data_IF_733932808240
#
_entry.id   IF_733932808240
#
_cell.length_a   1.000
_cell.length_b   1.000
_cell.length_c   1.000
_cell.angle_alpha   90.00
_cell.angle_beta   90.00
_cell.angle_gamma   90.00
#
_symmetry.space_group_name_H-M   'P 1'
#
loop_
_entity.id
_entity.type
_entity.pdbx_description
1 polymer ?
#
# COMPACT_ATOMS: atom_id res chain seq x y z
N UNK A 1 -10.21 -2.67 2.72
CA UNK A 1 -8.58 -3.10 3.64
C UNK A 1 -8.94 -3.11 4.49
N UNK A 2 -10.07 -3.30 5.36
CA UNK A 2 -10.03 -3.87 6.84
C UNK A 2 -9.64 -5.60 6.96
N UNK A 3 -9.99 -6.37 5.77
CA UNK A 3 -9.43 -7.50 5.96
C UNK A 3 -7.73 -7.67 5.90
N UNK A 4 -6.75 -6.91 4.86
CA UNK A 4 -5.64 -6.62 5.09
C UNK A 4 -5.35 -5.99 6.61
N UNK A 5 -5.85 -5.60 7.44
CA UNK A 5 -5.28 -4.56 8.78
C UNK A 5 -5.10 -3.36 8.23
N UNK A 6 -5.35 -2.88 7.08
CA UNK A 6 -5.32 -1.63 6.51
C UNK A 6 -6.33 -0.14 6.61
N UNK A 7 -5.66 0.82 7.23
CA UNK A 7 -6.76 2.26 7.03
C UNK A 7 -7.61 2.02 5.97
N UNK A 8 -8.33 2.74 5.94
CA UNK A 8 -9.31 3.18 4.90
C UNK A 8 -9.14 3.73 3.73
N UNK A 9 -8.29 4.80 3.76
CA UNK A 9 -7.64 5.88 3.29
C UNK A 9 -6.43 5.01 2.52
N UNK A 10 -6.10 4.12 2.50
CA UNK A 10 -5.16 3.19 1.87
C UNK A 10 -5.65 2.62 0.88
N UNK A 11 -6.97 2.21 0.75
CA UNK A 11 -7.72 1.83 0.01
C UNK A 11 -7.83 2.73 -1.14
N UNK A 12 -7.70 3.93 -1.24
CA UNK A 12 -7.61 4.85 -2.40
C UNK A 12 -6.30 4.90 -3.02
N UNK A 13 -5.26 4.78 -1.96
CA UNK A 13 -3.70 4.92 -3.22
C UNK A 13 -3.90 3.08 -3.37
N UNK A 14 -4.02 2.34 -3.01
CA UNK A 14 -4.31 1.31 -4.18
C UNK A 14 -5.16 1.27 -5.22
N UNK A 15 -6.41 2.02 -5.75
CA UNK A 15 -7.41 1.76 -6.15
C UNK A 15 -6.71 2.55 -7.32
N UNK A 16 -5.70 3.64 -7.10
CA UNK A 16 -5.24 4.55 -8.15
C UNK A 16 -3.68 3.85 -8.49
N UNK A 17 -3.51 2.68 -7.34
CA UNK A 17 -2.55 1.93 -8.17
C UNK A 17 -2.42 1.08 -9.01
N UNK A 18 -3.68 0.37 -9.18
CA UNK A 18 -4.36 -0.58 -9.89
C UNK A 18 -4.82 0.49 -11.21
N UNK A 19 -5.34 1.49 -11.17
CA UNK A 19 -5.68 2.62 -12.34
C UNK A 19 -4.53 3.19 -13.19
N UNK A 20 -3.29 3.10 -12.14
CA UNK A 20 -2.41 3.93 -13.18
C UNK A 20 -1.21 3.27 -13.08
N UNK A 21 -0.43 3.19 -11.84
CA UNK A 21 0.75 2.30 -11.47
C UNK A 21 1.70 3.04 -10.26
N UNK A 22 2.47 1.99 -9.86
CA UNK A 22 3.47 2.42 -8.56
C UNK A 22 3.66 4.39 -8.72
N UNK A 23 3.91 5.07 -9.21
CA UNK A 23 4.42 6.01 -9.08
C UNK A 23 2.92 7.32 -8.88
N UNK A 24 1.64 7.13 -9.77
CA UNK A 24 0.69 7.75 -9.33
C UNK A 24 0.16 6.80 -8.23
N UNK A 25 -0.02 6.01 -7.88
CA UNK A 25 -0.53 5.40 -6.25
C UNK A 25 0.60 6.43 -4.67
N UNK A 26 2.04 6.85 -5.64
CA UNK A 26 2.89 7.33 -4.83
C UNK A 26 2.28 8.85 -4.17
N UNK A 27 2.09 9.51 -5.52
CA UNK A 27 0.82 11.16 -5.16
C UNK A 27 0.21 11.02 -4.64
N UNK A 28 -1.01 9.66 -4.86
CA UNK A 28 -1.71 10.26 -3.64
C UNK A 28 -1.55 10.01 -2.09
N UNK A 29 -0.03 8.63 -2.36
CA UNK A 29 0.21 8.24 -1.14
C UNK A 29 0.83 9.40 0.14
N UNK A 30 1.88 10.07 -0.91
CA UNK A 30 2.27 11.62 0.10
C UNK A 30 1.47 12.27 0.74
N UNK A 31 -0.06 13.05 0.22
CA UNK A 31 -0.50 13.52 1.28
C UNK A 31 -1.28 13.11 2.36
N UNK A 32 -1.31 11.47 2.42
CA UNK A 32 -2.13 10.74 2.87
C UNK A 32 -1.58 9.83 4.09
N UNK A 33 -0.89 9.63 3.62
CA UNK A 33 0.47 8.73 4.75
C UNK A 33 1.13 9.90 6.34
N UNK A 34 1.21 10.80 6.20
CA UNK A 34 1.74 11.50 7.63
C UNK A 34 0.43 11.77 8.31
N UNK A 35 -0.84 11.56 7.85
CA UNK A 35 -1.85 11.74 8.76
C UNK A 35 -2.23 10.23 9.49
N UNK A 36 -2.10 9.44 8.94
CA UNK A 36 -1.78 7.91 9.30
C UNK A 36 -0.76 7.47 9.48
N UNK A 37 -0.54 7.71 11.45
CA UNK A 37 0.11 7.00 12.57
C UNK A 37 0.67 5.52 11.61
N UNK A 38 0.98 4.79 10.54
CA UNK A 38 1.18 3.39 9.83
C UNK A 38 2.29 2.62 10.85
N UNK A 39 1.92 1.71 10.58
CA UNK A 39 3.02 0.48 11.08
C UNK A 39 4.11 0.33 9.80
N UNK A 40 5.50 -0.09 10.40
CA UNK A 40 6.25 -0.71 9.27
C UNK A 40 5.46 -1.90 8.31
N UNK A 41 4.65 -2.69 9.08
CA UNK A 41 4.21 -3.84 8.77
C UNK A 41 2.83 -3.41 7.78
N UNK A 42 2.13 -2.13 8.00
CA UNK A 42 0.76 -1.68 7.20
C UNK A 42 1.43 -1.50 5.79
N UNK A 43 2.86 -0.13 5.68
CA UNK A 43 3.32 -0.16 4.52
C UNK A 43 3.93 -1.40 3.52
N UNK A 44 4.25 -2.29 4.31
CA UNK A 44 5.00 -3.48 3.46
C UNK A 44 3.68 -4.15 2.85
N UNK A 45 2.65 -4.10 3.66
CA UNK A 45 1.29 -4.61 3.15
C UNK A 45 0.62 -4.24 1.70
N UNK A 46 0.88 -2.78 1.64
CA UNK A 46 0.17 -2.12 1.27
C UNK A 46 1.56 -2.25 -0.49
N UNK A 47 2.46 -1.69 0.50
CA UNK A 47 3.24 -2.15 -0.87
C UNK A 47 3.33 -3.43 -1.25
N UNK A 48 3.31 -4.62 -1.14
CA UNK A 48 3.40 -5.72 -1.74
C UNK A 48 1.90 -5.78 -2.61
N UNK A 49 1.07 -5.13 -2.42
CA UNK A 49 -0.43 -5.34 -2.84
C UNK A 49 -0.27 -4.50 -3.89
N UNK A 50 0.54 -3.33 -4.47
CA UNK A 50 0.68 -2.31 -5.39
C UNK A 50 1.68 -3.31 -6.33
N UNK A 51 2.82 -3.87 -5.70
CA UNK A 51 3.53 -4.37 -6.61
C UNK A 51 3.31 -5.72 -7.28
N UNK A 52 2.51 -6.42 -6.92
CA UNK A 52 1.29 -7.46 -7.46
C UNK A 52 0.12 -6.84 -8.52
N UNK A 53 -0.44 -6.25 -8.20
CA UNK A 53 -1.60 -5.53 -8.53
C UNK A 53 -1.52 -3.78 -9.99
N UNK A 54 -0.36 -3.37 -9.76
CA UNK A 54 -0.43 -2.47 -10.39
C UNK A 54 -0.86 -2.30 -11.97
N UNK A 55 -1.57 -0.84 -12.43
CA UNK A 55 -1.17 -0.91 -13.63
C UNK A 55 -2.24 -1.89 -14.80
N UNK A 56 -3.41 -1.81 -14.27
CA UNK A 56 -4.37 -2.90 -14.71
C UNK A 56 -4.93 -2.37 -16.00
N UNK A 57 -5.14 -0.85 -16.33
CA UNK A 57 -5.54 -0.79 -17.93
C UNK A 57 -4.57 -1.02 -18.82
N UNK A 58 -3.47 -0.68 -18.60
CA UNK A 58 -2.66 -1.24 -19.29
C UNK A 58 -2.75 -2.43 -19.81
N UNK A 59 -2.30 -3.45 -18.81
CA UNK A 59 -2.60 -5.18 -19.32
C UNK A 59 -3.83 -5.46 -19.27
N UNK A 60 -4.66 -4.93 -19.07
CA UNK A 60 -6.09 -5.39 -19.72
C UNK A 60 -6.44 -4.94 -21.28
N UNK A 61 -5.68 -4.01 -21.70
CA UNK A 61 -5.23 -3.63 -23.15
C UNK A 61 -4.21 -3.99 -23.83
N UNK A 62 -3.20 -4.82 -23.33
CA UNK A 62 -2.78 -6.23 -23.97
C UNK A 62 -3.24 -7.25 -23.83
N UNK A 63 -4.14 -7.57 -22.93
CA UNK A 63 -4.65 -9.14 -22.68
C UNK A 63 -6.06 -8.98 -23.76
N UNK A 64 -6.66 -7.71 -24.16
CA UNK A 64 -7.65 -7.87 -25.22
C UNK A 64 -7.10 -7.96 -26.59
N UNK A 65 -5.83 -7.86 -26.82
CA UNK A 65 -4.95 -8.37 -27.74
C UNK A 65 -3.87 -9.74 -28.09
N UNK A 66 -4.01 -10.26 -26.54
CA UNK A 66 -3.55 -11.84 -26.87
C UNK A 66 -4.75 -13.17 -26.72
N UNK A 67 -5.71 -12.41 -26.53
CA UNK A 67 -6.88 -13.79 -26.90
C UNK A 67 -7.38 -14.20 -25.51
N UNK A 68 -6.98 -14.00 -24.18
CA UNK A 68 -7.03 -14.60 -23.09
C UNK A 68 -8.48 -13.72 -22.51
N UNK A 69 -9.01 -14.30 -21.53
CA UNK A 69 -10.34 -13.44 -20.73
C UNK A 69 -10.08 -13.03 -19.50
N UNK A 70 -10.14 -11.76 -20.12
CA UNK A 70 -10.40 -10.47 -19.06
C UNK A 70 -10.70 -10.51 -18.09
N UNK A 71 -11.27 -11.02 -17.68
CA UNK A 71 -12.65 -11.78 -15.89
C UNK A 71 -11.46 -12.32 -15.23
N UNK A 72 -10.55 -13.32 -15.46
CA UNK A 72 -9.85 -14.56 -15.36
C UNK A 72 -8.33 -13.89 -14.58
N UNK A 73 -7.90 -12.67 -15.69
CA UNK A 73 -6.62 -12.23 -15.22
C UNK A 73 -6.62 -11.25 -14.19
N UNK A 74 -7.88 -10.48 -14.28
CA UNK A 74 -7.82 -9.28 -13.53
C UNK A 74 -8.41 -10.08 -12.03
N UNK A 75 -9.02 -11.31 -11.80
CA UNK A 75 -8.87 -11.92 -10.87
C UNK A 75 -8.20 -12.67 -10.08
N UNK A 76 -6.94 -13.34 -10.87
CA UNK A 76 -5.86 -13.42 -10.89
C UNK A 76 -4.62 -12.23 -9.74
N UNK A 77 -4.45 -11.29 -10.97
CA UNK A 77 -4.15 -10.40 -10.20
C UNK A 77 -4.48 -9.51 -9.33
N UNK A 78 -5.69 -9.12 -8.77
CA UNK A 78 -6.03 -8.42 -7.46
C UNK A 78 -6.68 -9.69 -6.94
N UNK A 79 -7.20 -10.47 -6.66
CA UNK A 79 -7.20 -11.77 -6.27
C UNK A 79 -5.99 -12.25 -5.48
N UNK A 80 -4.91 -12.57 -6.25
CA UNK A 80 -3.15 -12.67 -5.82
C UNK A 80 -2.68 -11.40 -4.79
N UNK A 81 -2.90 -9.99 -5.38
CA UNK A 81 -1.98 -9.35 -4.21
C UNK A 81 -3.31 -9.15 -2.92
N UNK A 82 -4.63 -9.57 -2.63
CA UNK A 82 -5.60 -9.71 -2.01
C UNK A 82 -4.91 -10.90 -1.15
N UNK A 83 -5.10 -12.20 -1.54
CA UNK A 83 -4.54 -13.13 -0.65
C UNK A 83 -3.24 -12.51 -0.13
N UNK A 84 -1.97 -12.51 -1.00
CA UNK A 84 -0.94 -12.31 -0.77
C UNK A 84 -1.11 -10.90 0.60
N UNK A 85 -1.91 -9.77 0.49
CA UNK A 85 -1.72 -8.94 1.63
C UNK A 85 -2.52 -9.25 2.67
N UNK A 86 -3.01 -10.41 2.74
CA UNK A 86 -3.87 -11.41 3.36
C UNK A 86 -2.92 -11.98 4.51
N UNK A 87 -2.10 -12.85 3.48
CA UNK A 87 -0.99 -13.80 4.33
C UNK A 87 -0.35 -12.92 4.90
N UNK A 88 0.71 -12.05 4.52
CA UNK A 88 1.14 -10.82 4.88
C UNK A 88 0.69 -10.30 6.33
N UNK A 89 -0.40 -9.99 6.54
CA UNK A 89 -1.49 -9.67 7.58
C UNK A 89 -1.69 -10.60 8.67
N UNK A 90 -1.69 -11.60 8.37
CA UNK A 90 -2.00 -13.21 9.27
C UNK A 90 -0.61 -13.23 10.02
N UNK A 91 1.03 -13.37 9.08
CA UNK A 91 2.08 -13.32 8.77
C UNK A 91 2.29 -12.06 10.67
N UNK A 92 2.33 -11.05 10.36
CA UNK A 92 2.44 -9.89 11.25
C UNK A 92 1.87 -10.07 12.77
N UNK A 93 0.16 -10.39 12.65
CA UNK A 93 -0.44 -10.78 13.38
C UNK A 93 -0.10 -11.97 14.12
N UNK A 94 0.68 -12.97 13.58
CA UNK A 94 1.24 -14.01 14.34
C UNK A 94 2.77 -14.07 14.90
N UNK A 95 3.49 -12.98 14.55
CA UNK A 95 5.01 -12.83 14.63
C UNK A 95 5.35 -11.41 15.93
N UNK A 96 4.06 -10.47 15.73
CA UNK A 96 3.64 -9.57 16.72
C UNK A 96 5.77 -8.69 16.16
N UNK A 97 6.09 -8.53 15.28
CA UNK A 97 7.13 -7.82 14.83
C UNK A 97 7.26 -6.46 14.25
N UNK A 98 5.91 -6.67 13.11
CA UNK A 98 5.57 -5.95 12.23
C UNK A 98 4.92 -4.51 12.95
N UNK A 99 4.05 -4.25 13.77
CA UNK A 99 3.51 -3.46 14.75
C UNK A 99 4.13 -2.47 15.44
N UNK A 100 5.37 -2.92 15.85
CA UNK A 100 6.07 -2.55 17.12
C UNK A 100 6.57 -1.16 16.62
N UNK A 101 7.14 -0.90 15.11
CA UNK A 101 7.90 0.17 14.51
C UNK A 101 6.47 1.13 13.87
N UNK A 102 6.21 1.97 14.51
CA UNK A 102 5.52 3.44 14.03
C UNK A 102 5.85 3.89 13.32
N UNK A 103 5.87 4.24 11.99
CA UNK A 103 5.76 5.63 11.32
C UNK A 103 5.21 7.29 11.98
N UNK A 104 6.47 7.09 12.61
CA UNK A 104 5.91 8.88 14.23
C UNK A 104 6.23 9.26 12.71
N UNK A 105 5.24 10.70 12.04
CA UNK A 105 6.13 11.72 11.36
C UNK A 105 6.76 12.32 12.61
N UNK A 106 7.87 12.65 11.89
CA UNK A 106 9.02 13.27 12.86
C UNK A 106 8.80 14.62 13.30
N UNK A 107 7.64 14.82 14.29
CA UNK A 107 7.53 16.16 14.58
C UNK A 107 8.48 16.85 15.41
N UNK A 108 9.47 17.52 14.55
CA UNK A 108 9.96 18.59 14.97
C UNK A 108 10.76 18.67 16.31
N UNK A 109 12.27 18.20 15.94
CA UNK A 109 13.48 18.33 16.94
C UNK A 109 13.42 20.37 16.76
N UNK A 110 12.97 20.59 17.90
CA UNK A 110 13.28 22.02 17.70
C UNK A 110 14.73 21.83 18.50
N UNK A 111 15.92 22.64 17.72
CA UNK A 111 17.21 22.71 18.84
C UNK A 111 16.87 23.61 20.17
N UNK A 112 17.83 23.21 20.59
CA UNK A 112 17.44 23.52 22.30
C UNK A 112 17.84 25.29 21.61
N UNK A 113 16.80 25.98 21.78
CA UNK A 113 17.57 27.46 22.08
C UNK A 113 18.33 28.14 23.36
N UNK A 114 19.91 27.53 23.09
CA UNK A 114 20.69 27.29 23.70
C UNK A 114 21.49 28.87 23.42
N UNK A 115 21.44 29.68 23.32
CA UNK A 115 22.25 31.26 23.49
C UNK A 115 21.25 32.26 23.52
N UNK A 116 21.69 33.07 24.69
CA UNK A 116 22.10 34.17 24.90
C UNK A 116 21.23 34.66 26.48
N UNK A 117 22.17 34.57 27.39
CA UNK A 117 22.27 35.36 28.23
C UNK A 117 23.54 35.44 28.33
#
# INVERSE_FOLDING_TARGET
MALVGLPGEMGLVWATALATNIYGAMVVFAPVAPGLALTVGQVTVLGTMILVAHGLPVELRIAQKAGPRLPFMLLLRVGGALLLGWLLYLLWSRTGWGYSCRTTPRSNVRPPSTARQ
#
